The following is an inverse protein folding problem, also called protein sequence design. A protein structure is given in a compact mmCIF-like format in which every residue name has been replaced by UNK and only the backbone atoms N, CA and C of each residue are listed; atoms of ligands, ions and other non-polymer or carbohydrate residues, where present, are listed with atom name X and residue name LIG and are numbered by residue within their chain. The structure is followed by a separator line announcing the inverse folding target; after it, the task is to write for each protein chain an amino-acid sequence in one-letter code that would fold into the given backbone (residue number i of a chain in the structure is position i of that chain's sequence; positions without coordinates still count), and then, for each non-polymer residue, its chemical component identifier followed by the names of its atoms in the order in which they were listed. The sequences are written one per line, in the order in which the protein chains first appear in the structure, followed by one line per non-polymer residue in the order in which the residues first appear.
data_IF_055586325381
#
_entry.id   IF_055586325381
#
_cell.length_a   1.000
_cell.length_b   1.000
_cell.length_c   1.000
_cell.angle_alpha   90.00
_cell.angle_beta   90.00
_cell.angle_gamma   90.00
#
_symmetry.space_group_name_H-M   'P 1'
#
loop_
_entity.id
_entity.type
_entity.pdbx_description
1 polymer ?
#
# COMPACT_ATOMS: atom_id res chain seq x y z
N UNK A 1 -31.05 -23.90 -15.72
CA UNK A 1 -31.93 -22.86 -16.67
C UNK A 1 -30.92 -21.68 -17.58
N UNK A 2 -31.26 -21.81 -18.56
CA UNK A 2 -30.61 -20.80 -19.35
C UNK A 2 -31.21 -19.51 -18.96
N UNK A 3 -30.11 -18.54 -18.75
CA UNK A 3 -30.60 -17.38 -19.12
C UNK A 3 -30.20 -16.22 -20.11
N UNK A 4 -31.74 -15.63 -20.72
CA UNK A 4 -30.96 -14.67 -21.96
C UNK A 4 -30.63 -14.03 -21.59
N UNK A 5 -29.67 -13.54 -23.14
CA UNK A 5 -29.09 -12.36 -22.99
C UNK A 5 -29.85 -10.72 -23.54
N UNK A 6 -30.09 -9.85 -22.88
CA UNK A 6 -30.43 -8.85 -23.21
C UNK A 6 -29.88 -7.43 -23.13
N UNK A 7 -30.72 -6.42 -23.67
CA UNK A 7 -30.31 -5.01 -23.50
C UNK A 7 -31.04 -3.76 -23.92
N UNK A 8 -31.46 -2.80 -23.32
CA UNK A 8 -32.40 -1.74 -23.82
C UNK A 8 -31.90 -0.17 -23.83
N UNK A 9 -32.80 0.62 -24.66
CA UNK A 9 -32.43 1.97 -25.02
C UNK A 9 -31.94 2.67 -23.66
N UNK A 10 -32.61 2.61 -22.67
CA UNK A 10 -31.89 3.71 -21.33
C UNK A 10 -29.90 3.46 -21.04
N UNK A 11 -29.98 4.97 -20.88
CA UNK A 11 -28.91 5.47 -21.06
C UNK A 11 -27.88 4.89 -19.42
N UNK A 12 -28.85 4.21 -18.93
CA UNK A 12 -28.05 3.13 -17.41
C UNK A 12 -28.02 1.33 -17.71
N UNK A 13 -26.95 1.20 -17.73
CA UNK A 13 -27.21 -0.65 -17.46
C UNK A 13 -27.46 -0.82 -16.17
N UNK A 14 -28.40 -1.48 -15.41
CA UNK A 14 -28.51 -2.14 -14.33
C UNK A 14 -28.69 -3.84 -14.13
N UNK A 15 -28.31 -4.27 -13.30
CA UNK A 15 -28.10 -5.62 -13.09
C UNK A 15 -28.35 -5.88 -11.83
N UNK A 16 -29.00 -6.38 -11.27
CA UNK A 16 -29.53 -6.58 -9.93
C UNK A 16 -29.58 -8.61 -9.59
N UNK A 17 -28.78 -9.08 -9.06
CA UNK A 17 -29.05 -10.48 -8.44
C UNK A 17 -28.76 -10.58 -7.14
N UNK A 18 -30.21 -11.71 -6.98
CA UNK A 18 -30.20 -11.75 -5.70
C UNK A 18 -30.46 -13.03 -5.14
N UNK A 19 -30.17 -13.95 -4.23
CA UNK A 19 -30.25 -15.29 -3.21
C UNK A 19 -29.89 -16.59 -4.42
N UNK A 20 -28.91 -16.59 -4.96
CA UNK A 20 -28.40 -17.74 -5.69
C UNK A 20 -27.49 -18.42 -4.96
N UNK A 21 -27.80 -19.97 -5.17
CA UNK A 21 -27.61 -20.91 -4.93
C UNK A 21 -26.84 -21.90 -5.72
N UNK A 22 -25.82 -22.15 -5.93
CA UNK A 22 -25.00 -23.22 -6.82
C UNK A 22 -24.42 -23.38 -7.96
N UNK A 23 -25.06 -21.76 -9.10
CA UNK A 23 -24.33 -21.95 -9.99
C UNK A 23 -23.27 -20.48 -10.74
N UNK A 24 -22.82 -20.56 -11.86
CA UNK A 24 -21.83 -19.28 -12.07
C UNK A 24 -22.82 -18.28 -12.11
N UNK A 25 -22.50 -17.14 -11.87
CA UNK A 25 -22.87 -15.74 -12.31
C UNK A 25 -21.29 -15.06 -12.98
N UNK A 26 -22.02 -14.69 -14.59
CA UNK A 26 -21.32 -13.95 -15.36
C UNK A 26 -21.95 -13.14 -16.42
N UNK A 27 -21.61 -11.50 -15.85
CA UNK A 27 -21.79 -10.24 -16.13
C UNK A 27 -20.73 -10.07 -17.50
N UNK A 28 -20.71 -9.72 -18.43
CA UNK A 28 -20.18 -8.89 -19.65
C UNK A 28 -20.83 -7.90 -20.23
N UNK A 29 -20.01 -7.00 -20.21
CA UNK A 29 -20.49 -5.80 -20.90
C UNK A 29 -19.51 -5.14 -21.89
N UNK A 30 -19.43 -5.20 -23.29
CA UNK A 30 -18.76 -4.66 -24.15
C UNK A 30 -19.38 -3.26 -24.79
N UNK A 31 -18.18 -2.00 -25.16
CA UNK A 31 -18.64 -1.27 -25.49
C UNK A 31 -19.95 -0.27 -25.53
N UNK A 32 -19.71 0.21 -24.15
CA UNK A 32 -20.92 1.25 -23.02
C UNK A 32 -20.66 2.65 -23.44
N UNK A 33 -21.53 3.52 -24.27
CA UNK A 33 -21.62 4.83 -24.44
C UNK A 33 -22.82 5.20 -23.69
N UNK A 34 -22.49 5.12 -22.39
CA UNK A 34 -23.76 5.25 -21.56
C UNK A 34 -23.54 6.30 -20.40
N UNK A 35 -24.27 6.95 -19.57
CA UNK A 35 -24.23 7.77 -18.80
C UNK A 35 -23.79 6.62 -17.24
N UNK A 36 -24.14 5.84 -17.01
CA UNK A 36 -24.43 4.83 -15.95
C UNK A 36 -23.87 3.27 -16.05
N UNK A 37 -23.35 2.31 -15.73
CA UNK A 37 -23.76 0.96 -15.20
C UNK A 37 -23.62 0.66 -13.79
N UNK A 38 -24.75 -0.05 -13.17
CA UNK A 38 -24.70 -0.49 -11.93
C UNK A 38 -25.10 -1.76 -11.92
N UNK A 39 -24.42 -2.88 -11.26
CA UNK A 39 -24.49 -3.90 -11.01
C UNK A 39 -24.67 -4.35 -9.56
N UNK A 40 -25.75 -4.99 -8.98
CA UNK A 40 -25.90 -5.51 -7.36
C UNK A 40 -26.49 -7.01 -7.50
N UNK A 41 -25.01 -7.66 -6.49
CA UNK A 41 -24.90 -9.05 -6.50
C UNK A 41 -24.95 -9.47 -4.83
N UNK A 42 -26.44 -9.82 -4.21
CA UNK A 42 -26.96 -10.10 -2.99
C UNK A 42 -27.15 -11.69 -2.62
N UNK A 43 -26.39 -12.02 -1.13
CA UNK A 43 -26.85 -13.57 -0.97
C UNK A 43 -26.27 -14.70 -1.12
N UNK A 44 -25.03 -14.39 -2.13
CA UNK A 44 -24.89 -15.58 -3.30
C UNK A 44 -23.78 -16.61 -2.09
N UNK A 45 -24.03 -18.06 -2.58
CA UNK A 45 -23.87 -19.86 -2.01
C UNK A 45 -23.26 -20.10 -3.19
N UNK A 46 -21.74 -20.52 -3.36
CA UNK A 46 -21.37 -22.00 -3.71
C UNK A 46 -21.53 -21.58 -5.17
N UNK A 47 -21.22 -20.30 -5.89
CA UNK A 47 -20.86 -19.89 -7.13
C UNK A 47 -20.03 -19.55 -7.41
N UNK A 48 -19.49 -19.01 -8.36
CA UNK A 48 -18.79 -17.83 -9.22
C UNK A 48 -18.80 -16.39 -9.58
N UNK A 49 -18.62 -15.31 -9.54
CA UNK A 49 -18.80 -14.15 -9.67
C UNK A 49 -17.85 -13.99 -10.64
N UNK A 50 -18.14 -13.62 -11.81
CA UNK A 50 -17.05 -12.81 -12.91
C UNK A 50 -17.39 -11.61 -13.71
N UNK A 51 -17.02 -10.33 -13.81
CA UNK A 51 -17.82 -8.96 -14.24
C UNK A 51 -16.53 -8.75 -15.36
N UNK A 52 -17.13 -8.55 -16.33
CA UNK A 52 -16.24 -8.01 -17.61
C UNK A 52 -16.90 -6.71 -18.27
N UNK A 53 -16.15 -5.65 -17.93
CA UNK A 53 -16.34 -4.84 -18.46
C UNK A 53 -15.47 -3.83 -19.48
N UNK A 54 -16.06 -3.73 -21.10
CA UNK A 54 -14.45 -3.43 -21.93
C UNK A 54 -15.57 -1.51 -22.79
N UNK A 55 -14.14 -1.30 -23.21
CA UNK A 55 -14.16 -0.10 -23.93
C UNK A 55 -15.36 0.64 -23.52
N UNK A 56 -15.55 1.25 -21.99
CA UNK A 56 -16.76 2.56 -21.90
C UNK A 56 -16.19 3.63 -21.77
N UNK A 57 -17.55 4.27 -22.32
CA UNK A 57 -17.22 6.09 -22.14
C UNK A 57 -18.77 6.71 -21.85
N UNK A 58 -18.82 6.87 -20.02
CA UNK A 58 -19.27 7.48 -19.77
C UNK A 58 -19.46 8.18 -18.55
N UNK A 59 -20.58 7.85 -17.71
CA UNK A 59 -20.21 9.27 -16.33
C UNK A 59 -19.87 7.76 -14.94
N UNK A 60 -20.64 6.84 -15.09
CA UNK A 60 -20.33 6.06 -13.48
C UNK A 60 -20.72 4.96 -13.98
N UNK A 61 -19.51 3.83 -13.39
CA UNK A 61 -19.85 2.51 -13.13
C UNK A 61 -19.87 2.30 -11.35
N UNK A 62 -20.65 1.55 -11.24
CA UNK A 62 -20.88 1.05 -9.80
C UNK A 62 -21.30 -0.45 -9.43
N UNK A 63 -20.70 -1.39 -8.83
CA UNK A 63 -20.57 -2.54 -8.36
C UNK A 63 -20.07 -2.87 -7.18
N UNK A 64 -21.72 -3.21 -6.63
CA UNK A 64 -22.08 -4.13 -5.19
C UNK A 64 -21.98 -5.73 -4.86
N UNK A 65 -21.14 -5.97 -4.47
CA UNK A 65 -21.22 -7.29 -3.85
C UNK A 65 -21.28 -7.91 -2.29
N UNK A 66 -22.60 -7.92 -2.01
CA UNK A 66 -22.97 -8.34 -0.42
C UNK A 66 -23.29 -9.55 -0.15
N UNK A 67 -22.96 -10.29 0.90
CA UNK A 67 -22.80 -11.65 1.98
C UNK A 67 -22.44 -13.05 0.99
N UNK A 68 -21.33 -13.08 0.22
CA UNK A 68 -21.06 -14.09 -0.67
C UNK A 68 -19.96 -15.11 0.31
N UNK A 69 -20.80 -16.44 -0.09
CA UNK A 69 -20.10 -17.55 0.85
C UNK A 69 -19.87 -18.58 0.00
N UNK A 70 -18.07 -19.12 -0.16
CA UNK A 70 -17.45 -19.87 -1.19
C UNK A 70 -18.30 -20.15 -2.48
N UNK A 71 -17.13 -19.12 -2.88
CA UNK A 71 -17.01 -18.31 -4.60
C UNK A 71 -15.72 -17.54 -4.97
N UNK A 72 -15.06 -17.64 -5.96
CA UNK A 72 -14.19 -16.79 -6.60
C UNK A 72 -15.42 -15.33 -6.84
N UNK A 73 -14.81 -14.13 -6.80
CA UNK A 73 -15.00 -12.80 -7.51
C UNK A 73 -14.08 -12.44 -8.06
N UNK A 74 -14.33 -11.92 -9.73
CA UNK A 74 -13.22 -11.83 -10.47
C UNK A 74 -13.72 -10.60 -11.05
N UNK A 75 -13.37 -9.06 -11.34
CA UNK A 75 -13.76 -7.92 -11.68
C UNK A 75 -12.54 -7.33 -12.78
N UNK A 76 -13.45 -7.05 -14.06
CA UNK A 76 -11.89 -6.82 -14.93
C UNK A 76 -12.74 -5.63 -15.66
N UNK A 77 -12.35 -4.50 -15.89
CA UNK A 77 -12.24 -3.31 -16.25
C UNK A 77 -11.43 -2.43 -17.15
N UNK A 78 -11.91 -2.97 -18.33
CA UNK A 78 -11.03 -2.11 -19.46
C UNK A 78 -11.55 -0.99 -20.35
N UNK A 79 -10.27 0.10 -20.44
CA UNK A 79 -10.04 0.77 -21.59
C UNK A 79 -11.65 2.08 -21.02
N UNK A 80 -11.46 2.19 -19.53
CA UNK A 80 -12.19 2.91 -19.31
C UNK A 80 -12.37 4.79 -19.58
N UNK A 81 -13.46 6.12 -20.07
CA UNK A 81 -12.83 7.11 -19.68
C UNK A 81 -13.76 7.93 -19.45
N UNK A 82 -13.38 8.80 -18.95
CA UNK A 82 -14.69 9.78 -17.98
C UNK A 82 -15.25 9.40 -16.67
N UNK A 83 -15.23 8.41 -16.07
CA UNK A 83 -15.97 7.88 -16.02
C UNK A 83 -15.79 8.01 -14.58
N UNK A 84 -16.66 7.83 -12.80
CA UNK A 84 -16.71 7.44 -11.25
C UNK A 84 -16.52 5.77 -11.56
N UNK A 85 -15.74 5.04 -10.50
CA UNK A 85 -15.64 3.71 -10.90
C UNK A 85 -15.64 3.38 -9.76
N UNK A 86 -16.93 2.42 -8.73
CA UNK A 86 -16.58 2.30 -7.10
C UNK A 86 -16.92 0.70 -7.42
N UNK A 87 -16.12 0.10 -6.56
CA UNK A 87 -16.32 -1.55 -6.67
C UNK A 87 -16.52 -1.55 -4.64
N UNK A 88 -17.73 -2.11 -4.75
CA UNK A 88 -18.07 -2.41 -2.92
C UNK A 88 -18.37 -4.05 -3.05
N UNK A 89 -17.20 -4.56 -2.02
CA UNK A 89 -17.61 -6.12 -1.64
C UNK A 89 -17.06 -6.05 -0.10
N UNK A 90 -18.47 -6.70 0.24
CA UNK A 90 -18.89 -6.84 1.97
C UNK A 90 -19.17 -8.31 2.50
N UNK A 91 -18.71 -8.98 3.49
CA UNK A 91 -18.99 -10.12 4.06
C UNK A 91 -18.68 -11.50 3.67
N UNK A 92 -17.81 -11.20 3.03
CA UNK A 92 -17.77 -12.27 2.22
C UNK A 92 -16.46 -13.48 3.09
N UNK A 93 -16.57 -14.70 2.61
CA UNK A 93 -16.53 -15.99 3.26
C UNK A 93 -15.98 -16.85 2.48
N UNK A 94 -14.72 -17.62 2.33
CA UNK A 94 -13.92 -18.69 1.94
C UNK A 94 -13.70 -17.90 0.19
N UNK A 95 -13.50 -17.31 -0.56
CA UNK A 95 -13.19 -16.78 -1.50
C UNK A 95 -11.80 -16.34 -2.03
N UNK A 96 -11.52 -15.79 -3.30
CA UNK A 96 -10.70 -15.56 -4.07
C UNK A 96 -11.52 -13.77 -4.34
N UNK A 97 -10.58 -13.07 -4.02
CA UNK A 97 -11.17 -11.80 -4.78
C UNK A 97 -10.38 -11.02 -5.72
N UNK A 98 -10.55 -10.85 -6.99
CA UNK A 98 -9.46 -10.11 -8.05
C UNK A 98 -10.39 -9.00 -8.81
N UNK A 99 -9.49 -8.35 -8.57
CA UNK A 99 -10.01 -6.69 -9.43
C UNK A 99 -8.84 -6.04 -10.11
N UNK A 100 -9.16 -6.30 -11.35
CA UNK A 100 -8.47 -5.73 -12.37
C UNK A 100 -8.88 -4.62 -13.31
N UNK A 101 -8.19 -3.51 -13.21
CA UNK A 101 -8.73 -2.26 -14.00
C UNK A 101 -7.35 -1.35 -14.45
N UNK A 102 -7.72 -0.98 -16.25
CA UNK A 102 -6.48 -1.09 -16.75
C UNK A 102 -6.90 0.07 -18.13
N UNK A 103 -5.81 0.73 -18.05
CA UNK A 103 -5.94 1.95 -19.34
C UNK A 103 -7.25 2.83 -19.16
N UNK A 104 -7.14 3.22 -18.07
CA UNK A 104 -7.97 4.37 -17.38
C UNK A 104 -7.95 6.32 -17.34
N UNK A 105 -8.50 6.71 -18.13
CA UNK A 105 -8.27 8.17 -18.03
C UNK A 105 -9.38 9.31 -18.03
N UNK A 106 -9.53 10.47 -17.20
CA UNK A 106 -10.03 10.95 -16.06
C UNK A 106 -11.17 10.83 -15.43
N UNK A 107 -10.96 9.40 -14.34
CA UNK A 107 -11.89 8.92 -13.83
C UNK A 107 -11.65 9.30 -12.30
N UNK A 108 -12.49 8.84 -11.24
CA UNK A 108 -12.13 8.53 -9.97
C UNK A 108 -12.44 6.71 -9.70
N UNK A 109 -11.67 6.42 -9.16
CA UNK A 109 -11.36 4.72 -8.49
C UNK A 109 -11.84 4.59 -7.25
N UNK A 110 -12.66 3.96 -7.10
CA UNK A 110 -13.14 3.58 -5.52
C UNK A 110 -13.03 2.41 -5.10
N UNK A 111 -12.28 1.47 -4.53
CA UNK A 111 -12.39 0.15 -4.25
C UNK A 111 -12.64 -0.20 -2.69
N UNK A 112 -14.09 -0.52 -2.21
CA UNK A 112 -14.09 -0.56 -0.92
C UNK A 112 -14.81 -2.45 -0.34
N UNK A 113 -13.59 -3.37 0.71
CA UNK A 113 -13.45 -4.19 0.65
C UNK A 113 -13.38 -4.74 2.06
N UNK A 114 -14.62 -5.02 2.55
CA UNK A 114 -14.86 -5.07 4.09
C UNK A 114 -15.66 -6.63 4.67
N UNK A 115 -14.72 -6.40 5.97
CA UNK A 115 -15.02 -7.83 6.55
C UNK A 115 -15.21 -9.51 6.19
N UNK A 116 -13.96 -9.29 5.67
CA UNK A 116 -13.47 -10.68 4.90
C UNK A 116 -13.10 -11.47 5.54
N UNK A 117 -13.18 -13.29 5.31
CA UNK A 117 -12.67 -14.23 6.34
C UNK A 117 -12.10 -15.46 5.38
N UNK A 118 -11.10 -15.81 5.64
CA UNK A 118 -9.97 -17.07 4.84
C UNK A 118 -10.11 -16.39 2.56
N UNK A 119 -9.64 -15.52 2.55
CA UNK A 119 -9.77 -15.12 1.22
C UNK A 119 -8.52 -14.89 0.50
N UNK A 120 -7.82 -14.94 -0.68
CA UNK A 120 -6.85 -14.32 -1.45
C UNK A 120 -7.35 -12.98 -1.85
N UNK A 121 -7.34 -11.29 -1.77
CA UNK A 121 -7.43 -10.22 -2.34
C UNK A 121 -6.66 -9.68 -3.18
N UNK A 122 -6.39 -9.67 -4.61
CA UNK A 122 -5.23 -8.94 -5.83
C UNK A 122 -6.19 -7.80 -6.22
N UNK A 123 -5.60 -6.47 -6.32
CA UNK A 123 -5.77 -5.69 -7.14
C UNK A 123 -4.93 -5.03 -8.00
N UNK A 124 -5.22 -4.97 -9.26
CA UNK A 124 -4.31 -4.57 -9.95
C UNK A 124 -5.02 -3.52 -11.00
N UNK A 125 -4.08 -2.71 -10.77
CA UNK A 125 -4.71 -0.81 -11.56
C UNK A 125 -3.49 -0.39 -12.28
N UNK A 126 -3.44 -0.64 -13.84
CA UNK A 126 -2.60 -0.34 -15.01
C UNK A 126 -3.30 0.96 -16.04
N UNK A 127 -1.64 1.47 -16.24
CA UNK A 127 -1.82 2.55 -17.46
C UNK A 127 -2.17 3.88 -17.12
N UNK A 128 -2.73 4.34 -16.07
CA UNK A 128 -4.03 5.36 -15.22
C UNK A 128 -3.53 6.81 -15.44
N UNK A 129 -4.21 7.50 -15.88
CA UNK A 129 -3.69 8.75 -16.39
C UNK A 129 -5.17 10.18 -15.84
N UNK A 130 -4.66 10.74 -15.04
CA UNK A 130 -5.33 12.09 -14.72
C UNK A 130 -6.90 11.28 -13.39
N UNK A 131 -6.78 10.94 -12.52
CA UNK A 131 -7.64 10.51 -11.91
C UNK A 131 -7.01 10.45 -10.36
N UNK A 132 -8.28 10.24 -9.37
CA UNK A 132 -8.36 9.79 -7.90
C UNK A 132 -8.24 8.05 -7.92
N UNK A 133 -7.47 7.38 -6.98
CA UNK A 133 -7.28 5.92 -7.09
C UNK A 133 -7.12 5.64 -5.23
N UNK A 134 -8.22 5.48 -4.63
CA UNK A 134 -8.86 5.33 -3.58
C UNK A 134 -9.04 3.45 -3.31
N UNK A 135 -8.34 3.03 -1.81
CA UNK A 135 -8.45 1.43 -1.62
C UNK A 135 -8.79 1.25 -0.44
N UNK A 136 -9.48 0.89 -0.13
CA UNK A 136 -9.82 1.06 1.57
C UNK A 136 -10.26 -0.84 1.73
N UNK A 137 -9.82 -1.64 2.00
CA UNK A 137 -9.42 -2.77 2.88
C UNK A 137 -9.47 -2.81 4.64
N UNK A 138 -10.64 -3.31 4.94
CA UNK A 138 -11.18 -3.40 6.37
C UNK A 138 -11.42 -4.77 7.14
N UNK A 139 -11.05 -5.50 8.28
CA UNK A 139 -11.83 -6.33 9.34
C UNK A 139 -11.48 -7.42 8.86
N UNK A 140 -9.97 -7.79 7.97
CA UNK A 140 -9.85 -8.97 7.40
C UNK A 140 -9.05 -9.98 8.29
N UNK A 141 -9.48 -11.25 8.24
CA UNK A 141 -8.87 -12.11 8.78
C UNK A 141 -8.76 -13.47 8.06
N UNK A 142 -7.13 -13.88 7.93
CA UNK A 142 -6.32 -14.82 7.59
C UNK A 142 -6.05 -14.87 6.16
N UNK A 143 -5.91 -14.01 5.61
CA UNK A 143 -5.60 -13.94 3.82
C UNK A 143 -4.26 -13.49 3.26
N UNK A 144 -4.11 -13.22 2.43
CA UNK A 144 -3.36 -12.26 1.39
C UNK A 144 -3.79 -11.48 1.08
N UNK A 145 -3.28 -10.23 1.00
CA UNK A 145 -3.75 -8.84 0.26
C UNK A 145 -2.46 -8.41 -0.78
N UNK A 146 -2.43 -8.34 -1.83
CA UNK A 146 -2.02 -7.44 -3.01
C UNK A 146 -2.48 -6.58 -4.05
N UNK A 147 -1.72 -5.47 -3.43
CA UNK A 147 -2.16 -4.33 -4.29
C UNK A 147 -0.98 -4.06 -5.60
N UNK A 148 -1.19 -3.94 -6.95
CA UNK A 148 -0.36 -3.25 -7.94
C UNK A 148 -0.55 -2.89 -8.60
N UNK A 149 0.13 -1.17 -8.80
CA UNK A 149 -0.68 0.00 -9.11
C UNK A 149 0.96 0.40 -10.04
N UNK A 150 0.43 0.27 -11.43
CA UNK A 150 1.53 0.27 -12.39
C UNK A 150 1.37 1.25 -13.54
N UNK A 151 2.78 2.24 -14.25
CA UNK A 151 2.44 3.63 -14.85
C UNK A 151 1.42 4.67 -14.91
N UNK A 152 1.52 5.35 -13.90
CA UNK A 152 0.35 6.08 -12.77
C UNK A 152 0.95 7.24 -12.99
N UNK A 153 0.42 8.81 -13.81
CA UNK A 153 0.34 9.62 -13.96
C UNK A 153 -0.94 10.78 -13.97
N UNK A 154 -0.16 11.88 -13.09
CA UNK A 154 -1.33 13.32 -12.68
C UNK A 154 -2.36 12.34 -11.78
N UNK A 155 -1.75 11.33 -10.65
CA UNK A 155 -3.23 11.02 -9.36
C UNK A 155 -2.98 11.53 -8.15
N UNK A 156 -3.80 11.00 -7.37
CA UNK A 156 -4.00 10.83 -6.07
C UNK A 156 -4.28 9.23 -6.01
N UNK A 157 -3.23 9.32 -5.08
CA UNK A 157 -2.91 7.49 -4.12
C UNK A 157 -3.30 7.36 -3.42
N UNK A 158 -4.70 6.62 -2.58
CA UNK A 158 -4.96 6.30 -1.25
C UNK A 158 -4.81 4.88 -0.83
N UNK A 159 -4.09 4.50 -0.11
CA UNK A 159 -4.74 2.66 0.11
C UNK A 159 -4.40 2.63 1.68
N UNK A 160 -5.49 2.46 2.69
CA UNK A 160 -5.90 2.26 3.68
C UNK A 160 -6.33 0.47 3.75
N UNK A 161 -5.85 0.27 5.22
CA UNK A 161 -5.43 -1.55 5.26
C UNK A 161 -5.61 -1.24 6.81
N UNK A 162 -7.06 -2.10 7.15
CA UNK A 162 -7.00 -1.31 8.82
C UNK A 162 -7.78 -2.92 9.54
N UNK A 163 -7.25 -2.91 10.79
CA UNK A 163 -8.01 -4.08 11.64
C UNK A 163 -7.58 -5.76 11.51
N UNK A 164 -5.88 -5.71 10.34
CA UNK A 164 -5.99 -7.02 9.65
C UNK A 164 -5.52 -8.08 10.71
N UNK A 165 -5.53 -9.07 10.19
CA UNK A 165 -4.87 -10.63 11.64
C UNK A 165 -5.01 -11.68 10.61
N UNK A 166 -3.31 -11.98 11.04
CA UNK A 166 -2.60 -13.74 10.47
C UNK A 166 -2.85 -13.09 8.71
N UNK A 167 -2.40 -12.30 8.17
CA UNK A 167 -2.26 -11.85 6.69
C UNK A 167 -0.52 -11.52 6.24
N UNK A 168 -0.33 -11.89 4.93
CA UNK A 168 0.52 -11.17 4.13
C UNK A 168 -0.29 -9.88 3.03
N UNK A 169 0.37 -8.57 3.46
CA UNK A 169 0.01 -7.80 2.62
C UNK A 169 1.91 -7.07 1.96
N UNK A 170 0.73 -6.88 0.75
CA UNK A 170 1.94 -6.27 -0.17
C UNK A 170 1.41 -5.49 -1.46
N UNK A 171 2.44 -4.46 -1.28
CA UNK A 171 1.94 -3.19 -1.92
C UNK A 171 2.96 -2.71 -2.75
N UNK A 172 3.02 -3.02 -4.04
CA UNK A 172 3.63 -2.41 -5.12
C UNK A 172 2.91 -1.20 -6.31
N UNK A 173 4.38 -0.45 -6.36
CA UNK A 173 3.92 0.90 -6.86
C UNK A 173 4.99 1.25 -8.04
N UNK A 174 4.30 1.46 -9.01
CA UNK A 174 5.38 1.49 -10.17
C UNK A 174 5.45 2.17 -11.33
N UNK A 175 6.72 2.84 -11.92
CA UNK A 175 6.56 3.94 -12.80
C UNK A 175 5.71 5.40 -12.64
N UNK A 176 5.38 5.97 -11.35
CA UNK A 176 4.81 6.96 -10.78
C UNK A 176 5.01 8.68 -11.18
N UNK A 177 4.36 8.93 -11.65
CA UNK A 177 4.98 10.22 -12.02
C UNK A 177 3.98 11.31 -11.82
N UNK A 178 4.30 12.70 -10.98
CA UNK A 178 2.96 13.76 -10.61
C UNK A 178 1.77 13.30 -9.46
N UNK A 179 2.26 12.52 -8.60
CA UNK A 179 1.26 12.14 -8.12
C UNK A 179 1.19 12.03 -6.32
N UNK A 180 0.52 12.27 -5.49
CA UNK A 180 0.20 12.21 -4.11
C UNK A 180 0.11 10.24 -4.17
N UNK A 181 1.00 9.90 -3.10
CA UNK A 181 0.71 8.62 -2.56
C UNK A 181 0.93 8.68 -1.33
N UNK A 182 -0.37 7.94 -0.75
CA UNK A 182 -0.27 7.96 0.87
C UNK A 182 -1.02 6.25 0.91
N UNK A 183 -0.56 5.37 2.06
CA UNK A 183 -0.34 4.36 2.38
C UNK A 183 -0.29 4.22 3.74
N UNK A 184 -1.62 3.81 4.46
CA UNK A 184 -1.45 3.80 5.80
C UNK A 184 -2.46 2.31 5.99
N UNK A 185 -1.79 2.00 7.61
CA UNK A 185 -1.73 0.33 7.36
C UNK A 185 -1.64 0.16 9.15
N UNK A 186 -3.65 0.17 9.28
CA UNK A 186 -3.52 0.68 11.31
C UNK A 186 -3.70 -1.40 11.56
N UNK A 187 -3.62 -1.27 13.16
CA UNK A 187 -3.98 -2.55 13.68
C UNK A 187 -3.38 -3.77 13.46
N UNK A 188 -2.53 -4.27 12.79
CA UNK A 188 -2.03 -5.44 11.84
C UNK A 188 -1.30 -6.25 12.87
N UNK A 189 -1.71 -7.80 12.91
CA UNK A 189 -1.17 -8.46 13.55
C UNK A 189 -1.08 -9.77 13.28
N UNK A 190 0.56 -10.52 13.31
CA UNK A 190 0.74 -11.47 12.81
C UNK A 190 0.95 -11.41 11.49
N UNK A 191 1.17 -10.38 10.73
CA UNK A 191 1.18 -10.28 9.48
C UNK A 191 2.99 -10.11 8.80
N UNK A 192 2.66 -10.44 7.36
CA UNK A 192 4.20 -9.78 6.87
C UNK A 192 3.75 -8.64 6.29
N UNK A 193 4.17 -7.27 6.22
CA UNK A 193 3.90 -5.83 5.30
C UNK A 193 5.39 -5.64 4.58
N UNK A 194 4.89 -5.80 3.33
CA UNK A 194 5.90 -5.41 2.18
C UNK A 194 5.15 -4.11 1.01
N UNK A 195 5.82 -2.79 0.91
CA UNK A 195 5.54 -2.04 0.46
C UNK A 195 6.80 -1.24 -0.90
N UNK A 196 6.64 -1.57 -2.03
CA UNK A 196 8.05 -1.70 -3.05
C UNK A 196 7.00 -0.46 -3.74
N UNK A 197 7.71 0.80 -3.72
CA UNK A 197 7.80 1.82 -4.74
C UNK A 197 8.85 2.11 -5.79
N UNK A 198 8.81 2.44 -7.05
CA UNK A 198 9.86 2.04 -7.83
C UNK A 198 9.38 3.04 -9.16
N UNK A 199 11.04 3.98 -9.34
CA UNK A 199 10.87 4.73 -10.47
C UNK A 199 9.76 6.48 -10.08
N UNK A 200 9.70 6.41 -9.43
CA UNK A 200 9.17 7.73 -8.88
C UNK A 200 9.50 9.05 -9.19
N UNK A 201 8.48 9.64 -9.70
CA UNK A 201 9.26 11.32 -10.04
C UNK A 201 8.11 12.65 -10.16
N UNK A 202 8.50 13.64 -8.89
CA UNK A 202 7.88 14.58 -8.96
C UNK A 202 6.70 14.15 -7.98
N UNK A 203 6.90 13.78 -7.01
CA UNK A 203 6.03 13.06 -5.96
C UNK A 203 5.88 13.40 -4.82
N UNK A 204 4.69 13.27 -3.84
CA UNK A 204 4.48 13.63 -2.36
C UNK A 204 4.25 11.53 -1.96
N UNK A 205 4.78 10.84 -1.07
CA UNK A 205 4.88 9.95 -0.54
C UNK A 205 4.71 10.15 0.97
N UNK A 206 3.61 9.40 1.20
CA UNK A 206 3.36 9.14 2.70
C UNK A 206 3.00 7.72 3.20
N UNK A 207 4.03 7.55 3.69
CA UNK A 207 3.70 5.70 4.82
C UNK A 207 3.30 6.01 6.08
N UNK A 208 2.25 5.78 6.55
CA UNK A 208 1.99 5.58 7.78
C UNK A 208 1.60 4.28 8.13
N UNK A 209 2.33 3.81 9.09
CA UNK A 209 1.96 1.74 9.69
C UNK A 209 1.85 2.31 11.09
N UNK A 210 0.70 1.72 11.66
CA UNK A 210 0.16 2.02 13.34
C UNK A 210 -0.26 0.72 13.90
N UNK A 211 0.35 0.63 15.12
CA UNK A 211 -0.24 -0.14 16.18
C UNK A 211 0.13 -1.68 15.73
N UNK A 212 1.23 -2.10 15.26
CA UNK A 212 1.40 -3.21 14.69
C UNK A 212 2.10 -4.29 15.70
N UNK A 213 1.95 -5.56 14.99
CA UNK A 213 2.69 -6.56 16.29
C UNK A 213 2.70 -8.22 15.90
N UNK A 214 3.52 -8.51 15.75
CA UNK A 214 4.39 -9.49 15.57
C UNK A 214 4.79 -9.81 14.10
N UNK A 215 4.99 -9.12 13.48
CA UNK A 215 5.33 -8.97 12.05
C UNK A 215 6.83 -8.79 11.49
N UNK A 216 6.75 -8.78 9.97
CA UNK A 216 8.46 -7.78 9.44
C UNK A 216 7.50 -6.88 8.67
N UNK A 217 7.89 -5.85 8.75
CA UNK A 217 8.02 -4.77 7.74
C UNK A 217 9.38 -4.48 7.03
N UNK A 218 8.86 -4.57 5.71
CA UNK A 218 10.02 -4.05 4.51
C UNK A 218 9.11 -3.11 3.67
N UNK A 219 10.26 -1.98 3.35
CA UNK A 219 9.80 -0.74 2.60
C UNK A 219 10.88 -0.69 1.87
N UNK A 220 10.35 -0.77 0.48
CA UNK A 220 11.77 -0.54 -0.62
C UNK A 220 11.60 0.65 -1.41
N UNK A 221 12.23 1.55 -1.74
CA UNK A 221 11.45 2.82 -2.48
C UNK A 221 12.36 3.03 -3.36
N UNK A 222 12.66 2.77 -4.41
CA UNK A 222 13.89 2.99 -5.73
C UNK A 222 13.30 3.74 -6.86
N UNK A 223 14.48 4.78 -7.31
CA UNK A 223 14.48 5.57 -8.14
C UNK A 223 13.91 6.78 -8.21
N UNK A 224 14.17 7.49 -7.51
CA UNK A 224 13.31 8.39 -6.65
C UNK A 224 13.65 10.06 -6.62
N UNK A 225 13.14 10.97 -7.90
CA UNK A 225 13.71 11.84 -8.32
C UNK A 225 12.52 13.01 -7.76
N UNK A 226 12.81 14.07 -7.25
CA UNK A 226 11.62 15.67 -6.58
C UNK A 226 11.20 15.36 -6.52
N UNK A 227 11.14 14.47 -4.87
CA UNK A 227 9.73 14.04 -3.85
C UNK A 227 10.35 14.17 -2.42
N UNK A 228 8.71 14.28 -1.51
CA UNK A 228 9.04 14.56 -0.11
C UNK A 228 8.51 13.09 -0.07
N UNK A 229 9.39 12.27 0.77
CA UNK A 229 8.74 10.77 1.27
C UNK A 229 9.15 10.84 3.15
N UNK A 230 7.42 10.66 3.38
CA UNK A 230 7.08 10.27 4.93
C UNK A 230 7.26 8.86 4.87
N UNK A 231 7.56 8.63 6.38
CA UNK A 231 7.33 7.29 6.66
C UNK A 231 7.00 7.20 7.91
N UNK A 232 6.04 6.62 8.69
CA UNK A 232 6.06 6.97 10.00
C UNK A 232 5.29 5.93 10.46
N UNK A 233 6.26 4.88 11.41
CA UNK A 233 6.01 3.46 11.93
C UNK A 233 5.70 3.59 13.66
N UNK A 234 4.41 3.31 14.06
CA UNK A 234 4.19 3.44 15.36
C UNK A 234 3.64 2.46 16.37
N UNK A 235 3.89 2.39 17.62
CA UNK A 235 3.36 1.24 18.59
C UNK A 235 3.65 0.44 17.98
N UNK A 236 4.73 -0.56 17.54
CA UNK A 236 5.42 -1.76 16.70
C UNK A 236 5.61 -2.51 17.59
N UNK A 237 5.19 -3.88 17.99
CA UNK A 237 5.89 -4.68 18.70
C UNK A 237 6.12 -5.88 18.41
N UNK A 238 7.50 -7.14 18.77
CA UNK A 238 8.11 -7.95 18.40
C UNK A 238 8.02 -7.73 16.54
N UNK A 239 8.83 -6.86 16.34
CA UNK A 239 8.88 -6.97 14.58
C UNK A 239 10.48 -6.84 14.05
N UNK A 240 10.59 -6.96 12.94
CA UNK A 240 12.02 -6.61 12.31
C UNK A 240 11.48 -5.55 11.12
N UNK A 241 11.75 -4.54 11.27
CA UNK A 241 11.69 -3.25 10.26
C UNK A 241 13.34 -3.16 9.30
N UNK A 242 12.40 -2.93 8.29
CA UNK A 242 13.63 -2.88 6.95
C UNK A 242 13.28 -1.74 6.06
N UNK A 243 14.33 -0.81 6.04
CA UNK A 243 13.56 0.63 4.98
C UNK A 243 14.89 1.15 4.21
N UNK A 244 14.94 0.67 2.75
CA UNK A 244 15.79 0.53 1.68
C UNK A 244 15.28 1.93 1.02
N UNK A 245 15.91 2.93 1.13
CA UNK A 245 15.69 3.86 -0.26
C UNK A 245 16.94 4.20 -1.42
N UNK A 246 17.10 3.90 -1.92
CA UNK A 246 17.48 4.04 -3.35
C UNK A 246 17.79 5.06 -4.50
N UNK A 247 18.69 5.18 -4.96
CA UNK A 247 19.36 6.41 -5.83
C UNK A 247 18.63 7.21 -6.21
N UNK A 248 19.10 8.39 -5.05
CA UNK A 248 17.48 9.42 -4.47
C UNK A 248 18.27 10.92 -4.82
N UNK A 249 17.39 11.49 -5.69
CA UNK A 249 18.18 12.97 -5.88
C UNK A 249 16.91 14.60 -6.04
N UNK A 250 17.39 15.23 -5.60
CA UNK A 250 16.66 16.27 -4.70
C UNK A 250 15.22 15.86 -4.28
N UNK A 251 15.19 15.19 -2.82
CA UNK A 251 14.23 14.74 -2.47
C UNK A 251 14.45 15.38 -1.06
N UNK A 252 13.08 15.16 -0.06
CA UNK A 252 13.07 15.66 1.41
C UNK A 252 12.45 14.60 1.78
N UNK A 253 13.61 13.20 2.70
CA UNK A 253 13.21 12.18 3.30
C UNK A 253 13.16 12.26 5.12
N UNK A 254 11.97 11.67 5.32
CA UNK A 254 11.76 11.75 7.05
C UNK A 254 11.43 10.32 7.49
N UNK A 255 12.01 9.47 8.44
CA UNK A 255 11.58 8.22 8.94
C UNK A 255 11.45 8.64 10.73
N UNK A 256 10.40 8.34 10.84
CA UNK A 256 9.65 8.12 12.19
C UNK A 256 9.12 7.18 12.87
N UNK A 257 10.09 6.46 13.23
CA UNK A 257 9.75 4.97 14.25
C UNK A 257 9.91 4.90 15.92
N UNK A 258 8.39 5.07 16.32
CA UNK A 258 8.11 4.74 17.37
C UNK A 258 8.09 3.03 17.90
N UNK A 259 8.78 2.54 18.64
CA UNK A 259 8.91 1.49 19.21
C UNK A 259 8.85 1.03 20.35
N UNK A 260 7.96 0.11 20.86
CA UNK A 260 7.85 0.21 22.90
C UNK A 260 7.45 -1.41 22.94
N UNK A 261 8.40 -1.62 23.35
CA UNK A 261 8.53 -3.42 23.61
C UNK A 261 8.19 -3.67 25.34
N UNK A 262 7.95 -4.84 25.38
CA UNK A 262 7.53 -5.59 26.12
C UNK A 262 8.55 -6.82 26.83
N UNK A 263 9.14 -7.80 28.16
CA UNK A 263 10.17 -8.25 28.28
C UNK A 263 10.59 -9.03 27.35
N UNK A 264 9.73 -10.10 25.99
CA UNK A 264 9.65 -11.75 26.25
C UNK A 264 10.19 -12.08 25.42
N UNK A 265 11.32 -11.16 24.53
CA UNK A 265 12.05 -11.62 23.09
C UNK A 265 13.48 -11.09 22.59
N UNK A 266 14.29 -12.01 22.27
CA UNK A 266 15.68 -11.95 22.18
C UNK A 266 16.13 -10.58 21.33
N UNK A 267 15.76 -10.64 20.21
CA UNK A 267 16.42 -9.06 19.11
C UNK A 267 14.92 -9.08 18.53
N UNK A 268 14.73 -7.52 18.42
CA UNK A 268 13.67 -6.65 17.26
C UNK A 268 14.73 -5.86 16.82
N UNK A 269 15.01 -5.92 15.28
CA UNK A 269 15.63 -5.00 14.54
C UNK A 269 14.91 -4.30 13.81
N UNK A 270 15.76 -2.94 13.88
CA UNK A 270 15.83 -2.19 12.53
C UNK A 270 16.81 -1.56 11.88
N UNK A 271 16.66 -1.37 10.37
CA UNK A 271 17.73 -1.32 9.69
C UNK A 271 17.31 -0.43 8.99
N UNK A 272 17.87 0.57 8.39
CA UNK A 272 17.70 1.84 7.09
C UNK A 272 18.76 2.49 6.09
N UNK A 273 18.55 1.76 5.16
CA UNK A 273 19.82 1.75 4.62
C UNK A 273 19.11 2.85 3.10
N UNK A 274 20.22 3.94 3.00
CA UNK A 274 19.62 4.93 2.01
C UNK A 274 20.83 5.54 1.06
N UNK A 275 20.83 5.08 -0.06
CA UNK A 275 22.18 5.10 -1.07
C UNK A 275 21.91 6.11 -2.26
N UNK A 276 23.07 6.25 -3.10
CA UNK A 276 23.13 7.04 -3.54
C UNK A 276 22.24 8.87 -3.62
N UNK A 277 22.48 9.36 -2.41
CA UNK A 277 21.93 10.51 -2.36
C UNK A 277 22.26 11.83 -2.60
N UNK A 278 22.06 12.18 -3.66
CA UNK A 278 22.17 13.98 -4.13
C UNK A 278 21.14 14.97 -3.92
N UNK A 279 21.73 16.30 -3.31
CA UNK A 279 20.86 17.46 -2.94
C UNK A 279 19.46 16.92 -2.16
N UNK A 280 19.80 16.48 -1.00
CA UNK A 280 18.23 15.84 -0.34
C UNK A 280 18.55 16.58 0.98
N UNK A 281 17.58 16.78 1.57
CA UNK A 281 17.43 16.97 2.94
C UNK A 281 17.51 15.40 3.82
N UNK A 282 17.53 14.65 4.69
CA UNK A 282 17.05 13.75 5.37
C UNK A 282 16.97 13.65 7.02
N UNK A 283 15.90 13.50 7.95
CA UNK A 283 15.51 13.57 9.21
C UNK A 283 15.37 11.76 9.64
N UNK A 284 16.21 11.42 10.17
CA UNK A 284 15.13 10.23 10.77
C UNK A 284 15.48 10.27 12.22
N UNK A 285 14.24 9.57 13.13
CA UNK A 285 13.89 10.28 14.01
C UNK A 285 13.36 8.74 14.84
N UNK A 286 14.09 7.92 15.34
CA UNK A 286 14.00 6.81 15.99
C UNK A 286 13.78 6.67 17.59
N UNK A 287 12.88 6.51 18.04
CA UNK A 287 12.40 6.30 19.79
C UNK A 287 12.43 4.42 19.80
N UNK A 288 13.33 4.15 21.06
CA UNK A 288 13.26 3.09 21.19
C UNK A 288 13.69 2.02 22.44
N UNK A 289 12.58 1.31 22.51
CA UNK A 289 12.49 1.08 24.04
C UNK A 289 12.61 -0.86 23.94
N UNK A 290 14.26 -0.69 24.39
CA UNK A 290 15.08 -1.74 24.74
C UNK A 290 15.10 -2.97 23.92
N UNK A 291 16.18 -3.72 23.52
CA UNK A 291 16.56 -4.76 23.08
C UNK A 291 16.86 -4.83 21.62
N UNK A 292 16.93 -4.09 20.52
CA UNK A 292 16.99 -3.15 19.29
C UNK A 292 18.31 -3.43 18.98
N UNK A 293 18.57 -4.16 17.66
CA UNK A 293 19.41 -3.29 17.01
C UNK A 293 19.33 -2.87 16.04
N UNK A 294 20.02 -1.37 15.92
CA UNK A 294 19.93 -0.29 14.91
C UNK A 294 21.03 -0.35 13.98
N UNK A 295 20.91 -0.48 12.93
CA UNK A 295 21.39 0.05 12.22
C UNK A 295 20.76 1.15 10.69
N UNK A 296 21.94 1.83 11.15
CA UNK A 296 21.45 2.98 9.57
C UNK A 296 22.61 3.36 8.95
N UNK A 297 22.82 2.88 7.33
CA UNK A 297 23.66 2.64 6.50
C UNK A 297 22.96 4.18 5.66
N UNK A 298 23.80 5.52 5.46
CA UNK A 298 23.91 6.19 4.27
C UNK A 298 24.98 6.39 3.60
N UNK A 299 24.66 5.99 2.40
CA UNK A 299 26.02 6.08 1.47
C UNK A 299 26.01 7.21 -0.43
N UNK A 300 26.76 7.33 -0.37
CA UNK A 300 27.03 8.19 -1.65
C UNK A 300 26.54 9.65 -1.68
N UNK A 301 26.76 10.73 -0.43
CA UNK A 301 25.97 11.79 0.13
C UNK A 301 26.94 13.05 -0.15
N UNK A 302 25.84 13.90 -1.38
CA UNK A 302 26.30 15.12 -1.83
C UNK A 302 25.30 16.11 -1.46
N UNK A 303 25.70 17.14 -1.05
CA UNK A 303 24.92 18.46 -0.93
C UNK A 303 23.76 18.26 0.17
N UNK A 304 23.81 17.31 1.37
CA UNK A 304 22.56 17.01 1.95
C UNK A 304 22.71 17.77 3.09
N UNK A 305 21.68 17.75 4.11
CA UNK A 305 21.49 18.15 5.79
C UNK A 305 20.90 16.68 5.77
N UNK A 306 21.21 16.06 6.91
CA UNK A 306 21.30 14.69 7.32
C UNK A 306 20.96 14.99 9.11
N UNK A 307 20.17 14.35 9.73
CA UNK A 307 19.73 15.17 11.05
C UNK A 307 19.65 13.46 11.86
N UNK A 308 20.05 13.10 12.17
CA UNK A 308 19.71 11.36 13.34
C UNK A 308 19.86 11.50 14.54
N UNK A 309 18.40 11.28 15.31
CA UNK A 309 17.76 11.36 16.24
C UNK A 309 17.45 10.07 17.09
N UNK A 310 17.95 9.78 17.73
CA UNK A 310 18.03 7.91 18.52
C UNK A 310 17.74 8.40 20.32
N UNK A 311 16.36 8.17 19.79
CA UNK A 311 16.36 8.08 21.80
C UNK A 311 15.72 6.65 22.54
N UNK A 312 17.15 6.07 23.09
CA UNK A 312 17.20 5.04 23.13
C UNK A 312 17.40 4.37 25.09
N UNK A 313 15.85 3.73 25.44
CA UNK A 313 16.34 3.08 26.72
C UNK A 313 16.75 1.63 27.10
N UNK A 314 18.07 1.44 27.30
CA UNK A 314 18.32 -0.30 28.08
C UNK A 314 18.61 -1.00 26.41
N UNK A 315 20.09 -1.57 26.81
CA UNK A 315 20.56 -2.29 25.87
C UNK A 315 19.96 -2.57 24.29
N UNK A 316 20.61 -1.68 23.75
CA UNK A 316 20.57 -1.32 21.94
C UNK A 316 21.83 -1.32 21.71
N UNK A 317 22.42 -2.23 20.44
CA UNK A 317 23.37 -2.09 20.18
C UNK A 317 22.51 -0.75 18.70
N UNK A 318 23.53 0.25 18.14
CA UNK A 318 23.43 1.23 17.37
C UNK A 318 24.93 1.40 16.73
N UNK A 319 24.26 1.04 15.53
CA UNK A 319 25.68 1.57 13.79
C UNK A 319 25.00 2.49 13.25
N UNK A 320 25.78 3.01 13.55
CA UNK A 320 25.73 4.73 12.51
C UNK A 320 26.71 4.56 11.00
N UNK A 321 26.60 4.57 9.91
CA UNK A 321 27.22 3.70 8.99
C UNK A 321 26.94 5.03 8.11
N UNK A 322 27.84 6.27 8.07
CA UNK A 322 27.76 7.42 6.76
C UNK A 322 28.91 7.40 5.85
N UNK A 323 28.67 6.91 4.26
CA UNK A 323 30.43 7.01 3.89
C UNK A 323 29.95 8.17 2.57
N UNK A 324 31.15 8.44 2.07
CA UNK A 324 31.35 9.06 1.05
C UNK A 324 30.43 10.61 1.00
N UNK A 325 30.80 11.44 1.64
CA UNK A 325 30.57 12.76 2.19
C UNK A 325 30.83 13.69 1.36
N UNK A 326 30.23 14.57 0.85
CA UNK A 326 31.00 15.94 0.03
C UNK A 326 29.93 17.10 0.07
N UNK A 327 30.18 18.23 1.02
CA UNK A 327 29.47 18.92 1.53
C UNK A 327 28.44 18.93 2.06
N UNK A 328 28.17 18.40 2.95
CA UNK A 328 26.79 18.28 4.29
C UNK A 328 27.37 19.02 4.87
N UNK A 329 25.68 19.20 5.87
CA UNK A 329 25.83 18.78 7.26
C UNK A 329 24.92 17.90 7.66
N UNK A 330 25.66 17.48 9.18
CA UNK A 330 25.35 16.45 10.00
C UNK A 330 25.17 16.13 10.73
N UNK A 331 24.32 15.96 11.58
CA UNK A 331 23.74 16.14 13.20
C UNK A 331 23.52 14.32 12.97
N UNK A 332 24.24 14.12 14.45
CA UNK A 332 23.91 12.82 15.25
C UNK A 332 23.67 12.97 16.31
N UNK A 333 22.36 12.73 17.03
CA UNK A 333 21.82 12.78 18.57
C UNK A 333 21.44 11.73 19.12
N UNK A 334 21.78 10.56 20.15
CA UNK A 334 22.22 9.48 20.72
C UNK A 334 21.58 9.55 22.38
N UNK A 335 20.26 9.54 22.39
CA UNK A 335 19.93 9.93 23.96
C UNK A 335 19.69 8.61 24.57
N UNK A 336 20.63 8.53 25.58
CA UNK A 336 20.67 6.60 25.89
C UNK A 336 20.73 6.46 27.26
N UNK A 337 20.16 5.67 28.02
CA UNK A 337 19.55 5.54 29.36
C UNK A 337 20.61 4.28 30.10
N UNK A 338 21.33 3.32 29.66
CA UNK A 338 22.12 2.86 30.32
C UNK A 338 22.98 1.44 29.48
N UNK A 339 24.06 1.33 29.11
CA UNK A 339 24.99 0.10 28.53
C UNK A 339 24.73 -0.14 27.29
N UNK A 340 25.42 0.87 25.79
CA UNK A 340 25.02 0.43 25.07
C UNK A 340 26.44 0.73 24.06
N UNK A 341 26.57 0.04 23.35
CA UNK A 341 27.84 -0.41 22.10
C UNK A 341 27.35 0.77 20.92
N UNK A 342 28.03 1.89 20.65
CA UNK A 342 27.77 2.95 19.77
C UNK A 342 29.11 3.11 19.06
N UNK A 343 28.87 3.20 17.68
CA UNK A 343 30.32 3.38 16.94
C UNK A 343 29.89 4.46 15.61
N UNK A 344 31.43 4.99 14.77
CA UNK A 344 31.02 5.74 13.74
C UNK A 344 32.50 6.19 13.49
N UNK A 345 32.88 7.20 12.41
CA UNK A 345 34.28 7.43 11.96
C UNK A 345 34.30 8.82 11.53
N UNK A 346 35.70 9.80 11.24
CA UNK A 346 36.02 10.57 10.86
C UNK A 346 36.41 10.64 9.42
N UNK A 347 36.86 11.41 8.16
CA UNK A 347 36.03 11.44 7.29
C UNK A 347 37.13 12.02 5.99
N UNK A 348 37.83 11.25 5.29
CA UNK A 348 38.17 11.42 3.99
C UNK A 348 37.27 11.42 2.87
#
# INVERSE_FOLDING_TARGET
MLWQSKSFWRNAIEISVAAVRRNAIEISIAAARRNAIEISITAVRRNAIEISITAVRGNAIEISIAAVRRNAIEISIAAARRNAIEISITAVRRNAIEISIAAVRRNAIEISITAVRRNAIEISITAVRRNAIEISIAAVRRNAIEISIAAVRRNAIEISVAAVRRNAIEISITAVRRNAIEISIAAARRNAIEISIAAARRNAIEISITAVRGNAIEISIAAVRRNAIEISIAAVRRNAIEISITTVWRNAIKISIAAVRRKDVRRDAIKISIAAVRRNAIEISITAVRRNAIEISITAVRRNAIEISITAVRRNAIEISITAVRRNAIEISIAAASRHDVTAHPLS
#
